data_IF_368158932130
#
_entry.id   IF_368158932130
#
_cell.length_a   1.000
_cell.length_b   1.000
_cell.length_c   1.000
_cell.angle_alpha   90.00
_cell.angle_beta   90.00
_cell.angle_gamma   90.00
#
_symmetry.space_group_name_H-M   'P 1'
#
loop_
_entity.id
_entity.type
_entity.pdbx_description
1 polymer ?
#
# COMPACT_ATOMS: atom_id res chain seq x y z
N UNK A 1 11.78 -7.15 -1.04
CA UNK A 1 12.96 -6.46 -0.55
C UNK A 1 14.25 -6.68 -0.71
N UNK A 2 15.32 -5.86 -0.64
CA UNK A 2 17.07 -6.77 -0.68
C UNK A 2 17.64 -6.68 0.52
N UNK A 3 16.26 -6.89 1.85
CA UNK A 3 16.69 -7.02 3.13
C UNK A 3 17.17 -7.68 3.60
N UNK A 4 18.47 -7.64 4.47
CA UNK A 4 19.25 -9.22 5.30
C UNK A 4 19.41 -8.60 6.30
N UNK A 5 19.31 -9.29 7.75
CA UNK A 5 19.73 -9.26 8.92
C UNK A 5 21.20 -8.65 9.06
N UNK A 6 21.30 -7.67 10.07
CA UNK A 6 22.14 -7.15 10.35
C UNK A 6 22.59 -5.77 9.21
N UNK A 7 22.54 -5.75 8.17
CA UNK A 7 21.73 -4.40 7.30
C UNK A 7 21.83 -3.60 7.95
N UNK A 8 22.26 -2.09 7.62
CA UNK A 8 22.15 -1.05 8.05
C UNK A 8 21.25 -0.53 7.04
N UNK A 9 20.08 0.55 7.77
CA UNK A 9 18.83 1.53 6.71
C UNK A 9 19.42 2.38 5.40
N UNK A 10 21.05 2.71 5.96
CA UNK A 10 21.52 3.22 4.97
C UNK A 10 21.96 2.13 3.93
N UNK A 11 22.40 0.81 4.24
CA UNK A 11 22.58 0.09 3.34
C UNK A 11 21.53 -0.61 2.47
N UNK A 12 20.46 -0.73 3.23
CA UNK A 12 18.99 -1.33 2.81
C UNK A 12 18.65 -0.39 1.43
N UNK A 13 18.53 1.52 1.59
CA UNK A 13 18.62 2.25 0.94
C UNK A 13 19.00 2.41 -0.55
N UNK A 14 20.89 2.29 -0.07
CA UNK A 14 21.43 1.33 -1.55
C UNK A 14 21.41 0.82 -2.07
N UNK A 15 20.60 -0.26 -1.74
CA UNK A 15 20.62 -1.31 -2.20
C UNK A 15 19.18 -1.47 -2.85
N UNK A 16 18.58 -0.76 -2.39
CA UNK A 16 16.92 -0.25 -3.28
C UNK A 16 17.21 0.62 -4.94
N UNK A 17 18.55 1.35 -5.03
CA UNK A 17 19.05 1.81 -6.50
C UNK A 17 17.53 2.69 -6.70
N UNK A 18 17.38 3.43 -5.99
CA UNK A 18 16.82 4.17 -5.72
C UNK A 18 16.69 5.58 -7.02
N UNK A 19 16.03 5.29 -8.41
CA UNK A 19 16.37 6.16 -9.42
C UNK A 19 16.43 7.70 -9.52
N UNK A 20 16.74 8.52 -10.55
CA UNK A 20 16.78 10.00 -10.03
C UNK A 20 15.37 10.54 -10.74
N UNK A 21 14.23 10.25 -10.50
CA UNK A 21 12.56 10.54 -10.53
C UNK A 21 12.78 11.77 -10.18
N UNK A 22 12.35 13.16 -9.94
CA UNK A 22 11.69 13.97 -9.00
C UNK A 22 10.61 13.18 -7.52
N UNK A 23 11.45 13.60 -6.39
CA UNK A 23 10.56 12.96 -5.43
C UNK A 23 8.99 13.95 -4.96
N UNK A 24 7.81 13.05 -4.40
CA UNK A 24 7.16 13.79 -4.21
C UNK A 24 7.06 14.47 -2.82
N UNK A 25 7.59 13.52 -1.49
CA UNK A 25 8.20 13.47 -0.41
C UNK A 25 9.23 13.37 -0.01
N UNK A 26 10.17 13.14 0.97
CA UNK A 26 11.24 12.07 1.18
C UNK A 26 11.11 10.69 1.88
N UNK A 27 12.28 10.16 1.60
CA UNK A 27 12.07 8.83 1.74
C UNK A 27 12.01 8.63 2.92
N UNK A 28 11.08 7.71 3.65
CA UNK A 28 11.27 7.20 4.67
C UNK A 28 11.79 5.56 4.83
N UNK A 29 12.51 5.36 5.61
CA UNK A 29 12.70 3.96 6.47
C UNK A 29 12.67 4.22 7.92
N UNK A 30 11.99 3.31 8.83
CA UNK A 30 11.62 3.47 10.61
C UNK A 30 11.47 2.05 10.32
N UNK A 31 12.92 2.13 11.65
CA UNK A 31 12.82 0.62 12.27
C UNK A 31 12.78 0.77 13.79
N UNK A 32 11.85 -0.51 14.28
CA UNK A 32 11.62 -0.15 15.52
C UNK A 32 10.19 0.81 15.37
N UNK A 33 11.45 1.64 16.91
CA UNK A 33 10.48 2.31 17.55
C UNK A 33 10.80 3.98 16.71
N UNK A 34 11.07 3.97 15.67
CA UNK A 34 11.33 5.21 14.79
C UNK A 34 10.01 5.62 14.37
N UNK A 35 9.80 7.18 14.72
CA UNK A 35 8.72 7.98 13.99
C UNK A 35 8.68 7.18 12.50
N UNK A 36 7.42 7.48 12.36
CA UNK A 36 6.50 6.99 10.95
C UNK A 36 7.21 7.49 9.47
N UNK A 37 7.78 8.62 9.87
CA UNK A 37 8.61 9.78 8.70
C UNK A 37 9.85 10.05 8.92
N UNK A 38 10.49 8.74 9.74
CA UNK A 38 11.73 8.92 10.03
C UNK A 38 12.70 8.41 8.60
N UNK A 39 13.68 9.23 8.38
CA UNK A 39 14.49 9.07 7.54
C UNK A 39 15.33 7.68 7.55
N UNK A 40 16.22 7.23 7.06
CA UNK A 40 17.64 6.08 7.47
C UNK A 40 18.42 7.06 8.64
N UNK A 41 19.43 6.66 9.76
CA UNK A 41 19.92 6.67 10.60
C UNK A 41 21.06 5.76 10.80
N UNK A 42 21.15 5.21 10.14
CA UNK A 42 22.47 4.04 10.78
C UNK A 42 22.07 2.69 11.51
N UNK A 43 20.46 2.79 11.51
CA UNK A 43 19.54 1.49 12.44
C UNK A 43 20.02 0.44 11.45
N UNK A 44 19.75 -0.74 12.49
CA UNK A 44 20.58 -2.26 12.22
C UNK A 44 18.98 -2.78 11.91
N UNK A 45 19.10 -3.33 10.57
CA UNK A 45 17.64 -4.46 10.41
C UNK A 45 18.10 -5.62 11.14
N UNK A 46 17.60 -5.53 12.51
CA UNK A 46 17.44 -6.28 13.78
C UNK A 46 16.22 -7.72 13.09
N UNK A 47 16.75 -8.09 13.55
CA UNK A 47 15.53 -9.63 13.60
C UNK A 47 14.66 -9.43 14.64
N UNK A 48 13.47 -9.33 14.44
CA UNK A 48 11.88 -9.32 15.36
C UNK A 48 11.81 -7.74 15.34
N UNK A 49 11.96 -6.94 14.79
CA UNK A 49 11.85 -5.43 14.79
C UNK A 49 10.53 -5.09 13.72
N UNK A 50 9.39 -4.53 14.13
CA UNK A 50 8.73 -3.75 12.93
C UNK A 50 9.64 -3.16 12.26
N UNK A 51 9.57 -2.27 10.58
CA UNK A 51 10.22 -1.64 9.85
C UNK A 51 8.95 -1.31 8.77
N UNK A 52 8.79 -0.12 8.24
CA UNK A 52 7.89 0.74 7.27
C UNK A 52 9.31 1.28 6.58
N UNK A 53 8.79 1.50 5.48
CA UNK A 53 9.28 2.39 4.04
C UNK A 53 8.38 2.55 3.08
N UNK A 54 8.75 3.75 2.40
CA UNK A 54 8.31 4.45 1.52
C UNK A 54 8.87 4.93 0.47
N UNK A 55 8.57 4.96 -1.01
CA UNK A 55 9.32 5.91 -1.51
C UNK A 55 8.09 6.53 -2.40
N UNK A 56 8.44 8.56 -2.57
CA UNK A 56 7.60 8.99 -3.35
C UNK A 56 7.95 9.63 -4.94
N UNK A 57 7.67 9.28 -5.81
CA UNK A 57 7.93 10.17 -7.15
C UNK A 57 6.76 10.96 -7.61
N UNK A 58 7.03 11.59 -8.00
CA UNK A 58 5.91 12.51 -9.27
C UNK A 58 4.97 11.75 -9.45
N UNK A 59 3.69 11.58 -8.83
CA UNK A 59 2.68 10.90 -9.70
C UNK A 59 2.41 9.16 -9.13
N UNK A 60 3.46 8.88 -7.67
CA UNK A 60 3.63 7.80 -7.40
C UNK A 60 3.78 7.66 -5.49
N UNK A 61 3.14 7.00 -5.44
CA UNK A 61 4.15 6.67 -3.52
C UNK A 61 3.49 5.21 -3.67
N UNK A 62 4.58 4.70 -3.11
CA UNK A 62 4.48 3.34 -2.79
C UNK A 62 5.08 3.08 -1.10
N UNK A 63 4.38 2.49 -0.04
CA UNK A 63 4.78 1.86 1.29
C UNK A 63 4.79 0.37 1.27
N UNK A 64 5.36 0.30 1.99
CA UNK A 64 5.50 -1.42 2.72
C UNK A 64 6.02 -1.15 4.25
N UNK A 65 4.88 -2.10 4.96
CA UNK A 65 5.22 -2.33 6.41
C UNK A 65 5.40 -3.64 7.15
N UNK A 66 6.13 -4.33 7.62
CA UNK A 66 6.26 -5.72 7.95
C UNK A 66 7.19 -6.01 9.23
N UNK A 67 7.58 -7.40 9.63
CA UNK A 67 8.42 -7.34 10.55
C UNK A 67 9.94 -7.77 9.98
N UNK A 68 10.86 -7.70 9.73
CA UNK A 68 12.48 -7.94 9.86
C UNK A 68 12.25 -9.88 10.74
N UNK A 69 11.38 -10.93 10.06
CA UNK A 69 11.85 -12.14 10.17
C UNK A 69 11.38 -12.72 8.85
N UNK A 70 11.63 -14.01 9.12
CA UNK A 70 11.37 -14.72 8.00
C UNK A 70 9.66 -15.72 7.88
N UNK A 71 9.70 -15.92 9.23
CA UNK A 71 8.56 -16.54 9.29
C UNK A 71 7.72 -15.89 10.89
N UNK A 72 6.56 -16.60 11.22
CA UNK A 72 5.84 -16.23 12.31
C UNK A 72 6.25 -16.67 13.30
N UNK A 73 7.14 -17.93 13.64
CA UNK A 73 8.03 -18.85 14.39
C UNK A 73 9.25 -17.55 15.28
N UNK A 74 9.58 -16.80 14.31
CA UNK A 74 10.67 -15.33 14.62
C UNK A 74 9.88 -14.13 15.10
N UNK A 75 8.62 -14.51 15.41
CA UNK A 75 7.85 -12.84 16.09
C UNK A 75 7.74 -13.14 16.98
N UNK A 76 7.66 -11.88 18.05
CA UNK A 76 7.67 -11.44 19.48
C UNK A 76 6.64 -12.26 20.01
N UNK A 77 6.34 -13.12 20.83
CA UNK A 77 5.58 -13.95 21.46
C UNK A 77 4.41 -13.71 21.12
N UNK A 78 3.96 -11.97 21.81
CA UNK A 78 2.34 -11.47 22.11
C UNK A 78 2.24 -11.33 20.40
N UNK A 79 2.96 -11.66 19.08
CA UNK A 79 2.70 -11.16 17.60
C UNK A 79 2.79 -12.42 17.24
N UNK A 80 2.68 -13.72 17.41
CA UNK A 80 2.79 -15.06 17.34
C UNK A 80 1.65 -15.13 16.29
N UNK A 81 0.24 -14.52 16.09
CA UNK A 81 -0.64 -14.48 15.92
C UNK A 81 -0.86 -12.92 14.81
N UNK A 82 0.05 -12.67 14.40
CA UNK A 82 0.34 -11.24 13.62
C UNK A 82 -0.82 -11.09 12.02
N UNK A 83 -0.30 -12.45 11.51
CA UNK A 83 -0.87 -12.80 10.24
C UNK A 83 -2.31 -12.67 10.46
N UNK A 84 -2.72 -13.64 10.78
CA UNK A 84 -4.83 -13.97 11.08
C UNK A 84 -4.96 -12.89 11.98
N UNK A 85 -4.43 -12.17 13.08
CA UNK A 85 -4.97 -11.57 13.42
C UNK A 85 -4.85 -10.11 13.42
N UNK A 86 -4.13 -9.89 11.66
CA UNK A 86 -3.94 -8.05 11.90
C UNK A 86 -3.84 -8.13 10.13
N UNK A 87 -2.97 -8.73 9.99
CA UNK A 87 -2.59 -8.56 8.44
C UNK A 87 -4.01 -8.96 7.27
N UNK A 88 -4.16 -10.61 7.73
CA UNK A 88 -4.87 -11.11 6.80
C UNK A 88 -6.72 -9.90 6.34
N UNK A 89 -6.97 -9.79 7.81
CA UNK A 89 -7.90 -9.03 7.45
C UNK A 89 -7.63 -7.71 7.11
N UNK A 90 -6.80 -7.06 6.81
CA UNK A 90 -6.21 -5.77 6.28
C UNK A 90 -6.36 -5.67 5.04
N UNK A 91 -5.37 -7.49 4.35
CA UNK A 91 -5.76 -7.54 2.97
C UNK A 91 -7.53 -7.71 2.60
N UNK A 92 -8.04 -8.15 3.21
CA UNK A 92 -9.01 -8.34 2.61
C UNK A 92 -9.68 -6.83 2.87
N UNK A 93 -9.45 -5.82 3.89
CA UNK A 93 -9.98 -4.59 3.48
C UNK A 93 -9.75 -3.83 2.39
N UNK A 94 -8.31 -4.19 1.69
CA UNK A 94 -7.49 -3.53 0.71
C UNK A 94 -8.49 -4.00 -0.57
N UNK A 95 -8.83 -5.68 -0.51
CA UNK A 95 -9.35 -6.13 -1.50
C UNK A 95 -11.17 -5.16 -1.83
N UNK A 96 -12.08 -5.06 -0.55
CA UNK A 96 -12.95 -4.38 -0.39
C UNK A 96 -12.59 -3.16 -1.19
N UNK A 97 -11.73 -2.57 -0.41
CA UNK A 97 -11.23 -0.59 -1.14
C UNK A 97 -11.15 -1.04 -2.73
N UNK A 98 -10.10 -2.23 -3.59
CA UNK A 98 -10.56 -2.02 -4.52
C UNK A 98 -11.60 -2.17 -5.32
N UNK A 99 -12.62 -3.10 -4.89
CA UNK A 99 -13.77 -3.13 -5.25
C UNK A 99 -14.60 -1.79 -5.48
N UNK A 100 -14.36 -1.03 -4.60
CA UNK A 100 -15.61 0.30 -4.56
C UNK A 100 -14.45 1.14 -5.60
N UNK A 101 -13.59 1.13 -6.09
CA UNK A 101 -12.86 2.51 -6.87
C UNK A 101 -13.39 1.93 -8.15
N UNK A 102 -14.84 2.38 -8.44
CA UNK A 102 -15.46 2.33 -9.75
C UNK A 102 -16.29 3.87 -9.63
N UNK A 103 -16.50 4.37 -11.24
CA UNK A 103 -16.84 5.84 -11.37
C UNK A 103 -18.25 5.68 -10.81
N UNK A 104 -19.11 6.92 -10.50
CA UNK A 104 -20.29 6.81 -9.74
C UNK A 104 -20.31 6.41 -8.41
N UNK A 105 -18.97 5.66 -7.70
CA UNK A 105 -18.98 5.75 -6.00
C UNK A 105 -18.89 7.08 -5.37
N UNK A 106 -19.40 7.00 -4.33
CA UNK A 106 -19.38 8.29 -3.04
C UNK A 106 -18.06 7.98 -2.36
N UNK A 107 -17.36 8.60 -2.84
CA UNK A 107 -16.32 8.81 -1.58
C UNK A 107 -16.65 8.66 0.37
N UNK A 108 -17.59 8.79 0.73
CA UNK A 108 -18.16 8.96 1.76
C UNK A 108 -18.65 7.37 2.28
N UNK A 109 -19.15 6.94 1.03
CA UNK A 109 -19.48 5.31 1.38
C UNK A 109 -18.16 4.29 1.12
N UNK A 110 -17.26 4.65 0.59
CA UNK A 110 -15.60 4.57 0.49
C UNK A 110 -15.08 4.16 2.04
N UNK A 111 -15.40 5.44 2.52
CA UNK A 111 -15.17 6.06 3.51
C UNK A 111 -15.98 4.96 4.97
N UNK A 112 -16.81 5.10 5.09
CA UNK A 112 -17.80 4.04 6.03
C UNK A 112 -17.63 2.79 5.92
N UNK A 113 -17.60 2.20 4.68
CA UNK A 113 -17.11 0.76 4.62
C UNK A 113 -15.88 0.41 5.03
N UNK A 114 -14.21 1.10 5.00
CA UNK A 114 -13.51 1.17 5.61
C UNK A 114 -13.36 1.10 6.88
N UNK A 115 -13.98 2.23 7.40
CA UNK A 115 -13.77 2.33 9.01
C UNK A 115 -14.48 0.83 9.85
N UNK A 116 -15.58 0.17 8.89
CA UNK A 116 -16.33 -0.80 9.30
C UNK A 116 -15.55 -2.11 9.06
N UNK A 117 -14.61 -2.14 8.21
CA UNK A 117 -13.78 -3.34 7.99
C UNK A 117 -12.67 -3.19 8.92
N UNK A 118 -11.88 -1.85 9.31
CA UNK A 118 -10.81 -1.58 10.00
C UNK A 118 -11.48 -0.98 11.54
N UNK A 119 -12.06 -1.62 12.07
CA UNK A 119 -12.25 -0.56 13.28
C UNK A 119 -11.62 -0.25 13.82
N UNK A 120 -11.23 1.08 14.34
CA UNK A 120 -10.57 1.91 15.48
C UNK A 120 -9.07 1.34 16.27
N UNK A 121 -10.51 0.96 17.24
CA UNK A 121 -9.64 0.21 18.23
C UNK A 121 -9.15 -1.28 18.36
N UNK A 122 -9.14 -2.16 16.48
CA UNK A 122 -7.90 -2.63 16.78
C UNK A 122 -6.79 -2.26 15.79
N UNK A 123 -7.47 -1.08 14.87
CA UNK A 123 -6.21 -0.88 13.59
C UNK A 123 -5.77 0.67 13.59
N UNK A 124 -6.61 1.44 14.33
CA UNK A 124 -6.00 2.76 14.46
C UNK A 124 -6.08 3.45 13.22
N UNK A 125 -6.42 3.50 12.40
CA UNK A 125 -6.47 4.11 11.04
C UNK A 125 -7.53 5.65 11.69
N UNK A 126 -6.66 6.27 11.32
CA UNK A 126 -7.20 8.00 11.67
C UNK A 126 -6.83 8.67 10.54
N UNK A 127 -6.40 8.24 9.36
CA UNK A 127 -6.26 8.67 8.17
C UNK A 127 -7.49 8.56 7.13
N UNK A 128 -7.78 9.66 6.09
CA UNK A 128 -8.37 9.50 4.74
C UNK A 128 -8.28 7.97 4.22
N UNK A 129 -9.00 7.25 3.93
CA UNK A 129 -8.72 5.86 3.42
C UNK A 129 -8.43 6.34 2.00
N UNK A 130 -7.42 6.72 1.45
CA UNK A 130 -6.83 6.87 0.12
C UNK A 130 -7.15 8.53 -0.17
N UNK A 131 -6.63 8.64 -0.98
CA UNK A 131 -6.26 10.44 -1.67
C UNK A 131 -5.99 10.39 -2.92
N UNK A 132 -6.06 11.57 -3.80
CA UNK A 132 -5.97 11.70 -5.04
C UNK A 132 -4.30 11.86 -5.14
N UNK A 133 -3.32 11.56 -6.10
CA UNK A 133 -2.08 11.83 -6.52
C UNK A 133 -1.79 13.23 -7.37
N UNK A 134 -0.47 13.50 -7.71
CA UNK A 134 -0.23 14.24 -8.87
C UNK A 134 0.87 14.76 -8.56
N UNK A 135 1.47 16.04 -8.68
CA UNK A 135 2.96 16.23 -8.17
C UNK A 135 3.23 16.50 -7.38
N UNK A 136 1.77 16.64 -6.31
CA UNK A 136 2.19 16.24 -4.81
C UNK A 136 1.76 15.21 -4.15
N UNK A 137 2.30 14.41 -3.32
CA UNK A 137 2.11 13.08 -3.02
C UNK A 137 0.56 13.27 -2.30
N UNK A 138 0.12 14.40 -2.10
CA UNK A 138 -1.00 14.14 -1.24
C UNK A 138 -2.05 15.77 -1.58
N UNK A 139 -2.70 15.92 -2.97
CA UNK A 139 -3.73 16.66 -3.53
C UNK A 139 -4.60 17.26 -2.83
N UNK A 140 -5.83 16.21 -2.78
CA UNK A 140 -7.13 16.51 -1.60
C UNK A 140 -7.83 14.88 -1.59
N UNK A 141 -9.05 14.55 -0.92
CA UNK A 141 -9.27 13.75 -0.73
C UNK A 141 -10.78 13.46 -0.66
N UNK A 142 -11.78 12.91 -2.22
CA UNK A 142 -12.56 12.57 -2.61
C UNK A 142 -13.07 11.63 -0.89
N UNK A 143 -12.17 10.55 -0.25
CA UNK A 143 -12.52 9.56 0.43
C UNK A 143 -12.30 10.14 2.23
N UNK A 144 -13.36 11.08 2.74
CA UNK A 144 -13.71 11.21 3.86
C UNK A 144 -14.82 11.09 4.78
N UNK A 145 -15.08 10.90 5.95
CA UNK A 145 -16.27 10.91 6.74
C UNK A 145 -16.98 12.17 5.96
N UNK A 146 -18.26 11.50 5.87
CA UNK A 146 -19.37 12.55 5.20
C UNK A 146 -19.42 13.14 3.64
N UNK A 147 -18.19 12.47 2.79
CA UNK A 147 -18.13 12.92 1.58
C UNK A 147 -19.07 12.60 0.80
N UNK A 148 -19.83 13.67 0.08
CA UNK A 148 -20.11 13.56 -1.37
C UNK A 148 -19.90 13.26 -2.80
N UNK A 149 -18.55 13.66 -2.38
CA UNK A 149 -17.48 13.83 -3.78
C UNK A 149 -17.65 12.43 -4.74
N UNK A 150 -17.55 12.52 -5.61
CA UNK A 150 -18.02 11.06 -6.79
C UNK A 150 -16.88 10.57 -7.26
N UNK A 151 -16.40 8.89 -6.89
CA UNK A 151 -15.33 8.69 -7.86
C UNK A 151 -15.52 8.88 -9.35
N UNK A 152 -14.55 9.39 -10.16
CA UNK A 152 -14.84 9.46 -11.43
C UNK A 152 -13.73 9.15 -12.11
N UNK A 153 -13.73 8.85 -13.67
CA UNK A 153 -12.52 8.29 -14.77
C UNK A 153 -11.89 9.34 -14.87
N UNK A 154 -10.33 9.41 -14.81
CA UNK A 154 -9.16 9.68 -15.08
C UNK A 154 -8.64 10.29 -13.62
N UNK A 155 -9.50 10.41 -11.90
CA UNK A 155 -8.91 10.24 -10.66
C UNK A 155 -7.70 9.09 -11.12
N UNK A 156 -6.58 9.77 -10.08
CA UNK A 156 -5.20 9.23 -9.93
C UNK A 156 -5.32 9.15 -8.15
N UNK A 157 -5.53 7.75 -7.81
CA UNK A 157 -5.88 8.12 -5.85
C UNK A 157 -4.46 6.99 -5.91
N UNK A 158 -4.01 7.28 -4.84
CA UNK A 158 -3.23 6.32 -3.36
C UNK A 158 -4.58 5.78 -3.09
N UNK A 159 -4.08 4.07 -2.75
CA UNK A 159 -4.72 3.36 -1.73
C UNK A 159 -3.35 3.61 -0.29
N UNK A 160 -4.10 4.68 0.92
CA UNK A 160 -3.72 4.81 1.54
C UNK A 160 -4.18 4.34 2.76
N UNK A 161 -3.95 3.57 3.18
CA UNK A 161 -4.83 3.23 4.49
C UNK A 161 -3.52 2.27 5.10
N UNK A 162 -3.41 3.77 6.59
CA UNK A 162 -2.43 2.95 7.29
C UNK A 162 -2.98 2.45 8.99
N UNK A 163 -2.89 0.78 9.10
CA UNK A 163 -3.62 0.39 10.01
C UNK A 163 -1.90 0.23 11.17
N UNK A 164 -2.37 0.50 12.40
CA UNK A 164 -1.23 0.64 13.56
C UNK A 164 -2.03 -0.31 14.74
N UNK A 165 -0.82 -0.86 15.75
CA UNK A 165 -1.43 -1.58 16.67
C UNK A 165 -0.34 -1.68 17.48
N UNK A 166 -0.27 -1.73 19.02
CA UNK A 166 0.73 -1.90 19.63
C UNK A 166 1.68 -2.99 19.88
N UNK A 167 1.24 -4.32 19.47
CA UNK A 167 1.62 -5.58 19.54
C UNK A 167 1.77 -5.84 17.98
N UNK A 168 0.81 -5.83 17.14
CA UNK A 168 1.29 -5.95 16.13
C UNK A 168 2.23 -4.93 15.20
N UNK A 169 2.57 -3.79 15.65
CA UNK A 169 2.89 -2.71 14.58
C UNK A 169 1.95 -2.60 13.39
N UNK A 170 2.24 -2.32 12.18
CA UNK A 170 1.65 -2.10 10.83
C UNK A 170 2.13 -3.20 9.51
N UNK A 171 1.12 -3.29 9.12
CA UNK A 171 0.45 -4.23 8.04
C UNK A 171 0.59 -3.00 6.83
N UNK A 172 0.66 -2.00 6.39
CA UNK A 172 0.62 -0.61 5.66
C UNK A 172 1.01 -1.05 4.34
N UNK A 173 0.41 -1.10 3.89
CA UNK A 173 0.58 -1.29 1.72
C UNK A 173 0.16 -0.02 1.31
N UNK A 174 0.64 0.67 0.71
CA UNK A 174 -0.06 2.00 -0.38
C UNK A 174 0.75 1.67 -1.64
N UNK A 175 -0.22 1.75 -2.50
CA UNK A 175 0.12 1.93 -4.20
C UNK A 175 -1.00 3.01 -4.69
N UNK A 176 -0.37 3.21 -5.80
CA UNK A 176 -1.01 4.33 -7.17
C UNK A 176 -2.09 3.61 -8.05
N UNK A 177 -3.06 3.98 -7.95
CA UNK A 177 -4.20 3.33 -9.06
C UNK A 177 -4.58 4.92 -9.76
N UNK A 178 -5.57 4.27 -10.72
CA UNK A 178 -6.11 5.08 -12.06
C UNK A 178 -7.34 4.37 -12.10
N UNK A 179 -8.48 5.63 -11.63
CA UNK A 179 -10.03 5.14 -12.18
C UNK A 179 -10.60 5.47 -13.69
N UNK A 180 -10.30 4.44 -14.59
CA UNK A 180 -10.32 4.35 -16.17
C UNK A 180 -11.71 4.08 -16.59
N UNK A 181 -12.95 4.49 -16.76
CA UNK A 181 -14.08 3.74 -17.82
C UNK A 181 -13.59 3.14 -18.79
N UNK A 182 -14.61 2.65 -20.10
CA UNK A 182 -14.50 2.20 -20.81
C UNK A 182 -13.66 3.07 -22.08
N UNK A 183 -13.83 4.46 -22.27
CA UNK A 183 -13.73 5.37 -23.07
C UNK A 183 -12.15 6.03 -22.92
N UNK A 184 -11.64 5.84 -21.78
CA UNK A 184 -10.47 6.25 -21.28
C UNK A 184 -9.82 4.71 -21.18
N UNK A 185 -10.13 3.74 -20.59
CA UNK A 185 -9.61 2.84 -21.41
C UNK A 185 -9.27 2.45 -23.10
N UNK A 186 -10.06 2.55 -23.56
CA UNK A 186 -9.74 2.50 -25.07
C UNK A 186 -8.87 3.56 -25.52
N UNK A 187 -9.03 4.25 -25.29
CA UNK A 187 -7.89 5.77 -25.20
C UNK A 187 -6.40 5.10 -25.04
N UNK A 188 -6.44 4.77 -23.94
CA UNK A 188 -4.96 3.94 -23.61
C UNK A 188 -4.66 2.95 -23.97
N UNK A 189 -5.08 2.39 -24.36
CA UNK A 189 -4.72 0.89 -25.37
C UNK A 189 -4.45 1.62 -26.65
N UNK A 190 -5.66 2.47 -27.14
CA UNK A 190 -4.92 2.82 -28.80
C UNK A 190 -3.60 3.69 -28.59
N UNK A 191 -3.27 4.61 -27.97
CA UNK A 191 -2.69 5.57 -27.55
C UNK A 191 -1.50 5.41 -27.06
N UNK A 192 -1.71 4.63 -25.72
CA UNK A 192 -0.54 4.54 -24.98
C UNK A 192 -0.13 2.46 -24.68
N UNK A 193 -0.44 1.51 -25.54
CA UNK A 193 -0.95 0.27 -25.70
C UNK A 193 0.10 -0.21 -24.41
N UNK A 194 1.42 -0.11 -24.08
CA UNK A 194 2.87 -0.61 -23.25
C UNK A 194 2.02 -0.20 -21.97
N UNK A 195 1.24 1.04 -21.92
CA UNK A 195 0.67 0.91 -20.57
C UNK A 195 -0.17 0.70 -20.10
N UNK A 196 -1.21 0.32 -21.51
CA UNK A 196 -2.62 -0.56 -20.82
C UNK A 196 -1.91 -2.15 -20.49
N UNK A 197 -1.22 -2.29 -21.24
CA UNK A 197 -0.54 -4.23 -21.11
C UNK A 197 0.12 -4.07 -19.75
N UNK A 198 0.96 -2.86 -19.13
CA UNK A 198 1.22 -3.21 -17.42
C UNK A 198 -0.10 -3.41 -16.62
N UNK A 199 -0.83 -2.16 -16.82
CA UNK A 199 -2.38 -2.22 -16.10
C UNK A 199 -3.27 -4.09 -15.57
N UNK A 200 -3.08 -4.17 -17.28
CA UNK A 200 -3.49 -4.99 -17.37
C UNK A 200 -2.78 -6.64 -16.63
N UNK A 201 -1.85 -6.71 -17.36
CA UNK A 201 -0.91 -7.64 -16.55
C UNK A 201 -0.87 -7.55 -14.87
N UNK A 202 -0.69 -6.25 -14.16
CA UNK A 202 -1.43 -6.41 -12.68
C UNK A 202 -2.56 -6.65 -12.52
N UNK A 203 -3.42 -5.52 -12.71
CA UNK A 203 -4.74 -6.15 -12.49
C UNK A 203 -4.82 -7.65 -12.46
N UNK A 204 -4.59 -8.35 -13.46
CA UNK A 204 -4.45 -10.06 -13.66
C UNK A 204 -3.45 -11.25 -12.18
N UNK A 205 -2.53 -10.27 -12.15
CA UNK A 205 -2.13 -10.76 -11.31
C UNK A 205 -2.37 -10.81 -9.60
N UNK A 206 -3.28 -9.24 -9.59
CA UNK A 206 -3.87 -9.13 -8.28
C UNK A 206 -5.21 -9.87 -8.30
N UNK A 207 -6.22 -10.19 -9.27
CA UNK A 207 -7.03 -10.73 -9.07
C UNK A 207 -6.86 -12.59 -9.71
N UNK A 208 -5.68 -12.67 -9.79
CA UNK A 208 -5.64 -14.35 -10.30
C UNK A 208 -4.80 -15.40 -9.19
N UNK A 209 -3.80 -14.45 -8.94
CA UNK A 209 -2.38 -14.93 -8.08
C UNK A 209 -3.35 -14.05 -6.53
N UNK A 210 -3.06 -13.10 -6.05
CA UNK A 210 -3.31 -12.50 -4.78
C UNK A 210 -5.31 -12.37 -4.25
N UNK A 211 -6.13 -12.40 -5.08
CA UNK A 211 -7.31 -13.21 -4.98
C UNK A 211 -7.87 -11.71 -4.52
N UNK A 212 -7.46 -10.63 -5.10
CA UNK A 212 -8.53 -9.59 -4.93
C UNK A 212 -9.55 -9.20 -5.66
N UNK A 213 -10.57 -8.34 -5.12
CA UNK A 213 -11.57 -7.40 -5.95
C UNK A 213 -10.94 -6.01 -6.70
N UNK A 214 -10.40 -6.52 -7.93
CA UNK A 214 -10.48 -5.54 -8.60
C UNK A 214 -11.06 -5.35 -9.53
N UNK A 215 -11.79 -4.46 -9.81
CA UNK A 215 -12.69 -3.80 -11.59
C UNK A 215 -11.74 -3.43 -12.46
N UNK A 216 -12.55 -3.73 -13.50
CA UNK A 216 -11.86 -3.51 -14.68
C UNK A 216 -11.84 -2.10 -14.97
N UNK A 217 -12.47 -1.13 -14.00
CA UNK A 217 -11.63 0.27 -14.34
C UNK A 217 -11.09 0.66 -13.48
N UNK A 218 -10.60 0.21 -12.51
CA UNK A 218 -9.10 0.24 -11.78
C UNK A 218 -8.23 -0.24 -12.19
N UNK A 219 -7.04 0.86 -12.61
CA UNK A 219 -5.25 0.55 -13.40
C UNK A 219 -5.03 0.62 -12.58
N UNK A 220 -4.17 -0.63 -11.71
CA UNK A 220 -2.50 -0.16 -11.33
C UNK A 220 -1.69 0.02 -11.64
N UNK A 221 -0.68 0.88 -10.91
CA UNK A 221 0.39 1.99 -11.76
C UNK A 221 1.54 1.32 -11.11
N UNK A 222 1.52 0.58 -10.19
CA UNK A 222 2.92 -0.03 -9.34
C UNK A 222 2.99 -1.53 -9.39
N UNK A 223 4.64 -1.79 -10.24
CA UNK A 223 4.91 -3.32 -10.15
C UNK A 223 4.75 -3.99 -8.64
N UNK A 224 4.40 -3.54 -7.51
CA UNK A 224 3.94 -3.85 -6.56
C UNK A 224 2.13 -3.99 -6.35
N UNK A 225 1.53 -3.72 -6.71
CA UNK A 225 0.04 -3.60 -6.33
C UNK A 225 0.15 -4.84 -5.84
N UNK A 226 -1.15 -4.76 -4.50
CA UNK A 226 -1.62 -5.91 -4.25
C UNK A 226 -1.04 -6.88 -3.86
N UNK A 227 0.69 -6.70 -3.03
CA UNK A 227 1.40 -7.26 -2.94
C UNK A 227 1.48 -6.71 -0.98
N UNK A 228 1.01 -7.70 -0.32
CA UNK A 228 1.57 -7.71 0.84
C UNK A 228 2.36 -8.64 1.79
N UNK A 229 3.39 -8.35 1.41
CA UNK A 229 4.81 -9.05 2.17
C UNK A 229 4.64 -9.01 4.00
N UNK A 230 4.69 -9.68 4.36
CA UNK A 230 4.46 -9.52 5.95
C UNK A 230 6.05 -9.72 6.59
N UNK A 231 6.98 -10.43 5.88
CA UNK A 231 8.11 -11.09 6.59
C UNK A 231 9.26 -10.31 5.78
N UNK A 232 9.93 -9.53 6.61
CA UNK A 232 10.23 -8.66 5.35
C UNK A 232 12.23 -9.49 5.28
N UNK A 233 12.36 -10.06 5.63
CA UNK A 233 13.47 -10.77 5.75
C UNK A 233 12.98 -12.13 4.38
N UNK A 234 12.08 -12.40 4.32
CA UNK A 234 11.43 -13.34 3.39
C UNK A 234 10.15 -12.70 2.31
N UNK A 235 10.33 -11.72 1.73
CA UNK A 235 9.38 -11.25 0.77
C UNK A 235 8.91 -11.53 -0.02
N UNK A 236 9.62 -12.90 -0.39
CA UNK A 236 8.60 -13.97 -1.49
C UNK A 236 7.37 -14.28 -0.98
N UNK A 237 7.20 -14.50 0.58
CA UNK A 237 5.64 -14.96 1.28
C UNK A 237 4.84 -13.92 1.40
N UNK A 238 3.34 -13.84 0.62
CA UNK A 238 2.76 -12.65 0.14
C UNK A 238 1.67 -13.21 0.69
N UNK A 239 0.43 -12.54 1.02
CA UNK A 239 -0.66 -12.46 1.76
C UNK A 239 -1.52 -12.54 0.33
N UNK A 240 -2.71 -13.85 0.93
CA UNK A 240 -3.78 -13.66 -0.32
C UNK A 240 -4.97 -13.43 0.32
N UNK A 241 -6.34 -13.30 -0.49
CA UNK A 241 -7.77 -12.67 -0.25
C UNK A 241 -8.38 -14.26 -0.41
#
# INVERSE_FOLDING_TARGET
FGFRPGMTDFQAVEAARIGGLPLGCHAVLAVGDAPGLASPSGRHLTLGLPASFNICHWGANICRSGWMVRSADELPVAARDYVEAFAAPYVQAMSDWCALMRPGVVGGAVWRDMMRALPFDRFGVTLNPGHLIGLDEWVSSPIREGSTDVLASGMAMQMDVIPGHAVYGSTRMEDGYVIADSDLRATLARDYPNVARRCDARARFMREVIGMDVPETLLPLADTCGIVAPFLFDPAQVLIC
#
